data_IF_618871321184
#
_entry.id   IF_618871321184
#
_cell.length_a   1.000
_cell.length_b   1.000
_cell.length_c   1.000
_cell.angle_alpha   90.00
_cell.angle_beta   90.00
_cell.angle_gamma   90.00
#
_symmetry.space_group_name_H-M   'P 1'
#
loop_
_entity.id
_entity.type
_entity.pdbx_description
1 polymer ?
#
# COMPACT_ATOMS: atom_id res chain seq x y z
N UNK A 1 -21.23 -8.03 0.19
CA UNK A 1 -19.87 -7.69 -0.58
C UNK A 1 -19.21 -9.04 -1.11
N UNK A 2 -18.53 -8.85 -2.68
CA UNK A 2 -18.73 -10.29 -3.28
C UNK A 2 -17.05 -10.90 -2.86
N UNK A 3 -16.26 -11.54 -2.28
CA UNK A 3 -15.17 -12.11 -1.55
C UNK A 3 -13.89 -12.25 -2.71
N UNK A 4 -14.55 -12.01 -3.70
CA UNK A 4 -13.55 -12.19 -5.28
C UNK A 4 -12.52 -10.92 -5.53
N UNK A 5 -13.94 -10.31 -5.49
CA UNK A 5 -13.89 -8.98 -5.70
C UNK A 5 -12.93 -8.12 -4.54
N UNK A 6 -13.29 -8.12 -3.31
CA UNK A 6 -12.29 -7.74 -2.95
C UNK A 6 -11.37 -8.17 -1.99
N UNK A 7 -10.45 -9.70 -2.50
CA UNK A 7 -9.35 -10.06 -2.14
C UNK A 7 -8.73 -10.04 -3.55
N UNK A 8 -9.43 -9.65 -4.86
CA UNK A 8 -8.41 -8.66 -6.32
C UNK A 8 -8.15 -7.27 -5.52
N UNK A 9 -8.65 -6.30 -5.46
CA UNK A 9 -8.76 -5.25 -4.58
C UNK A 9 -7.64 -5.17 -3.33
N UNK A 10 -7.44 -6.18 -2.83
CA UNK A 10 -6.38 -6.29 -1.46
C UNK A 10 -5.23 -6.81 -2.05
N UNK A 11 -4.61 -7.35 -3.30
CA UNK A 11 -4.06 -8.09 -3.70
C UNK A 11 -3.16 -6.67 -4.68
N UNK A 12 -4.29 -6.36 -5.41
CA UNK A 12 -3.81 -4.74 -6.11
C UNK A 12 -3.11 -3.81 -4.98
N UNK A 13 -4.36 -3.44 -4.35
CA UNK A 13 -3.62 -2.28 -3.59
C UNK A 13 -2.27 -2.59 -3.13
N UNK A 14 -2.19 -3.75 -2.26
CA UNK A 14 -0.91 -3.94 -2.07
C UNK A 14 0.38 -4.19 -2.59
N UNK A 15 -0.20 -4.73 -3.89
CA UNK A 15 1.24 -4.43 -4.69
C UNK A 15 1.77 -2.64 -5.26
N UNK A 16 0.50 -2.06 -4.73
CA UNK A 16 1.15 -0.50 -5.46
C UNK A 16 1.75 0.07 -4.37
N UNK A 17 1.30 -0.53 -3.06
CA UNK A 17 1.75 0.26 -1.64
C UNK A 17 3.01 -0.32 -1.45
N UNK A 18 3.50 -1.17 -2.10
CA UNK A 18 4.64 -1.84 -2.31
C UNK A 18 6.07 -1.30 -2.94
N UNK A 19 5.35 -1.02 -4.47
CA UNK A 19 6.07 -1.00 -5.52
C UNK A 19 5.75 0.18 -6.26
N UNK A 20 5.42 1.38 -5.20
CA UNK A 20 5.19 2.51 -6.18
C UNK A 20 6.25 3.22 -4.89
N UNK A 21 6.08 3.39 -3.86
CA UNK A 21 7.15 4.16 -2.84
C UNK A 21 8.77 3.44 -3.92
N UNK A 22 9.12 1.86 -3.86
CA UNK A 22 10.01 1.33 -4.07
C UNK A 22 10.76 1.75 -5.39
N UNK A 23 9.99 2.64 -6.54
CA UNK A 23 10.24 2.98 -7.62
C UNK A 23 10.66 4.79 -7.16
N UNK A 24 9.63 5.41 -6.47
CA UNK A 24 9.94 6.57 -6.17
C UNK A 24 10.76 7.10 -5.10
N UNK A 25 11.26 6.26 -4.23
CA UNK A 25 12.49 6.94 -3.28
C UNK A 25 13.69 7.06 -3.85
N UNK A 26 14.05 6.00 -4.75
CA UNK A 26 15.25 6.45 -5.65
C UNK A 26 14.72 7.48 -6.84
N UNK A 27 13.87 7.69 -7.64
CA UNK A 27 13.51 8.52 -8.24
C UNK A 27 13.77 10.01 -7.95
N UNK A 28 13.41 10.01 -6.20
CA UNK A 28 13.86 11.18 -5.64
C UNK A 28 15.08 11.51 -4.72
N UNK A 29 15.90 10.48 -4.96
CA UNK A 29 17.24 10.33 -4.77
C UNK A 29 17.22 10.18 -3.26
N UNK A 30 16.04 9.89 -2.73
CA UNK A 30 16.09 8.67 -1.35
C UNK A 30 16.75 8.01 -1.01
N UNK A 31 17.33 6.74 -1.53
CA UNK A 31 17.54 5.83 -1.72
C UNK A 31 19.34 5.52 -1.22
N UNK A 32 19.81 5.08 -0.21
CA UNK A 32 21.19 5.36 0.40
C UNK A 32 21.90 3.58 -0.50
N UNK A 33 20.73 2.62 -0.61
CA UNK A 33 21.22 1.41 -1.38
C UNK A 33 22.10 1.25 -2.32
N UNK A 34 21.86 1.65 -3.27
CA UNK A 34 22.08 1.55 -4.78
C UNK A 34 22.66 2.63 -5.39
N UNK A 35 23.51 3.66 -5.86
CA UNK A 35 24.26 3.93 -6.11
C UNK A 35 24.65 4.37 -7.51
N UNK A 36 24.61 4.28 -8.32
CA UNK A 36 24.67 4.16 -9.80
C UNK A 36 24.16 3.30 -10.42
N UNK A 37 22.90 2.96 -10.15
CA UNK A 37 21.62 1.72 -10.69
C UNK A 37 20.82 2.46 -11.23
N UNK A 38 20.39 1.75 -12.28
CA UNK A 38 19.52 2.54 -13.25
C UNK A 38 17.85 2.01 -12.51
N UNK A 39 17.52 3.30 -12.74
CA UNK A 39 15.69 3.31 -12.10
C UNK A 39 14.74 2.32 -12.04
N UNK A 40 14.61 1.43 -12.94
CA UNK A 40 14.11 -0.05 -12.55
C UNK A 40 14.69 -1.02 -12.01
N UNK A 41 16.40 -0.76 -12.13
CA UNK A 41 17.12 -1.80 -11.27
C UNK A 41 17.10 -1.90 -9.47
N UNK A 42 17.50 0.09 -9.74
CA UNK A 42 17.32 0.37 -7.88
C UNK A 42 15.56 0.28 -7.46
N UNK A 43 14.36 0.16 -8.47
CA UNK A 43 12.82 -0.32 -8.03
C UNK A 43 12.70 -1.62 -7.21
N UNK A 44 13.70 -2.51 -8.39
CA UNK A 44 13.33 -3.89 -7.42
C UNK A 44 14.07 -4.17 -6.53
N UNK A 45 15.60 -4.05 -6.19
CA UNK A 45 16.62 -3.49 -5.12
C UNK A 45 15.98 -3.62 -4.11
N UNK A 46 15.21 -2.03 -4.04
CA UNK A 46 14.45 -2.02 -2.91
C UNK A 46 13.19 -2.28 -2.59
N UNK A 47 12.63 -2.72 -3.26
CA UNK A 47 11.48 -4.02 -3.02
C UNK A 47 11.42 -5.17 -2.51
N UNK A 48 12.74 -5.71 -2.99
CA UNK A 48 13.70 -7.09 -2.35
C UNK A 48 13.49 -6.86 -0.94
N UNK A 49 15.07 -5.68 -0.50
CA UNK A 49 15.23 -4.95 0.71
C UNK A 49 14.09 -4.69 1.68
N UNK A 50 12.85 -4.60 0.88
CA UNK A 50 11.98 -4.42 2.32
C UNK A 50 10.94 -5.83 2.51
N UNK A 51 11.43 -5.82 4.18
CA UNK A 51 10.99 -6.82 4.98
C UNK A 51 10.26 -7.62 4.53
N UNK A 52 9.84 -8.97 4.90
CA UNK A 52 8.74 -9.29 4.21
C UNK A 52 7.44 -9.34 5.76
N UNK A 53 7.94 -9.36 6.46
CA UNK A 53 7.27 -8.68 7.91
C UNK A 53 6.40 -7.64 7.46
N UNK A 54 7.30 -6.64 7.60
CA UNK A 54 6.00 -4.73 6.80
C UNK A 54 5.29 -4.97 5.94
N UNK A 55 5.65 -5.80 4.86
CA UNK A 55 4.30 -6.10 3.71
C UNK A 55 3.41 -6.93 4.05
N UNK A 56 3.38 -8.25 4.79
CA UNK A 56 2.66 -8.71 5.42
C UNK A 56 2.10 -7.73 6.60
N UNK A 57 2.27 -7.30 7.45
CA UNK A 57 1.70 -6.06 8.45
C UNK A 57 0.63 -4.60 7.62
N UNK A 58 1.21 -4.64 6.77
CA UNK A 58 0.36 -3.59 5.97
C UNK A 58 -0.54 -4.10 5.30
N UNK A 59 -0.47 -5.65 4.70
CA UNK A 59 -1.33 -6.11 4.46
C UNK A 59 -2.35 -6.60 5.14
N UNK A 60 -2.07 -7.24 6.68
CA UNK A 60 -2.98 -6.98 7.54
C UNK A 60 -3.79 -6.13 8.04
N UNK A 61 -3.14 -4.47 8.52
CA UNK A 61 -3.87 -3.58 8.78
C UNK A 61 -4.92 -3.05 7.49
N UNK A 62 -4.42 -2.95 6.57
CA UNK A 62 -5.18 -2.47 5.35
C UNK A 62 -6.57 -3.28 5.47
N UNK A 63 -6.27 -4.64 5.27
CA UNK A 63 -7.54 -5.23 4.84
C UNK A 63 -8.13 -5.29 6.36
N UNK A 64 -8.04 -5.08 7.41
CA UNK A 64 -8.93 -5.06 8.39
C UNK A 64 -9.75 -3.68 8.31
N UNK A 65 -9.15 -2.63 7.84
CA UNK A 65 -9.49 -1.28 7.66
C UNK A 65 -10.80 -1.30 6.93
N UNK A 66 -9.71 -1.59 5.65
CA UNK A 66 -11.15 -1.73 4.64
C UNK A 66 -11.86 -2.58 4.59
N UNK A 67 -11.97 -3.96 5.59
CA UNK A 67 -12.86 -4.81 5.82
C UNK A 67 -14.29 -3.85 6.43
N UNK A 68 -13.67 -3.42 7.28
CA UNK A 68 -13.99 -2.52 8.52
C UNK A 68 -15.28 -1.79 7.79
N UNK A 69 -14.66 -0.73 7.18
CA UNK A 69 -15.35 0.07 6.26
C UNK A 69 -16.85 -0.11 5.35
N UNK A 70 -16.62 -1.11 5.05
CA UNK A 70 -17.43 -1.97 4.16
C UNK A 70 -18.88 -2.54 4.81
N UNK A 71 -18.95 -1.91 6.05
CA UNK A 71 -20.34 -2.51 7.07
C UNK A 71 -20.77 -0.90 6.84
N UNK A 72 -20.41 0.19 6.84
CA UNK A 72 -20.72 1.75 7.19
C UNK A 72 -21.35 2.01 5.53
N UNK A 73 -22.82 2.42 5.33
CA UNK A 73 -23.57 2.68 4.75
C UNK A 73 -23.13 4.35 3.86
N UNK A 74 -21.82 4.26 3.58
CA UNK A 74 -21.39 5.04 2.72
C UNK A 74 -21.63 5.71 0.88
N UNK A 75 -21.44 6.86 0.67
CA UNK A 75 -22.07 6.90 -0.81
C UNK A 75 -20.18 6.77 -1.98
N UNK A 76 -20.64 6.30 -2.67
CA UNK A 76 -19.16 6.02 -3.62
C UNK A 76 -18.11 6.71 -3.41
N UNK A 77 -18.17 8.23 -3.43
CA UNK A 77 -17.51 8.61 -3.56
C UNK A 77 -16.93 9.06 -1.82
N UNK A 78 -17.48 8.97 -0.60
CA UNK A 78 -17.14 8.86 0.51
C UNK A 78 -16.70 7.58 0.76
N UNK A 79 -16.95 6.54 0.15
CA UNK A 79 -15.95 5.24 0.71
C UNK A 79 -14.93 5.31 -0.23
N UNK A 80 -14.26 6.00 -1.84
CA UNK A 80 -13.11 6.13 -2.13
C UNK A 80 -12.05 6.89 -1.16
N UNK A 81 -12.96 8.08 -0.48
CA UNK A 81 -12.15 8.86 0.01
C UNK A 81 -11.78 8.01 1.84
N UNK A 82 -12.70 7.26 1.98
CA UNK A 82 -12.48 6.23 3.19
C UNK A 82 -11.41 5.36 2.84
N UNK A 83 -11.12 4.94 1.81
CA UNK A 83 -10.14 4.09 0.97
C UNK A 83 -8.72 4.66 1.42
N UNK A 84 -8.84 5.39 0.98
CA UNK A 84 -7.87 6.83 0.68
C UNK A 84 -6.73 7.00 2.31
N UNK A 85 -7.96 7.56 2.71
CA UNK A 85 -7.85 7.71 4.49
C UNK A 85 -6.78 6.58 4.75
N UNK A 86 -7.81 5.33 4.92
CA UNK A 86 -7.36 4.22 5.39
C UNK A 86 -6.15 3.59 5.35
N UNK A 87 -6.13 3.72 4.01
CA UNK A 87 -4.67 3.00 3.06
C UNK A 87 -3.26 3.80 3.99
N UNK A 88 -3.45 5.54 4.18
CA UNK A 88 -2.54 6.39 4.99
C UNK A 88 -2.41 5.70 6.32
N UNK A 89 -3.56 5.12 7.33
CA UNK A 89 -3.62 5.08 8.75
C UNK A 89 -2.51 3.68 8.87
N UNK A 90 -3.11 3.07 7.85
CA UNK A 90 -2.23 1.55 7.74
C UNK A 90 -0.90 1.84 7.63
N UNK A 91 -0.87 2.86 6.61
CA UNK A 91 0.63 2.90 6.46
C UNK A 91 1.76 3.73 7.82
N UNK A 92 0.74 4.52 7.86
CA UNK A 92 1.67 5.27 9.09
C UNK A 92 1.49 4.05 10.25
N UNK A 93 0.53 3.35 10.93
CA UNK A 93 0.27 2.36 11.43
C UNK A 93 1.71 1.96 11.64
N UNK A 94 1.81 0.68 10.61
CA UNK A 94 3.03 0.10 10.00
C UNK A 94 4.55 0.90 10.51
N UNK A 95 4.31 2.29 10.05
CA UNK A 95 5.80 2.89 10.53
C UNK A 95 5.81 3.19 11.87
N UNK A 96 4.58 3.20 12.91
CA UNK A 96 4.52 3.66 14.38
C UNK A 96 4.84 2.24 14.83
N UNK A 97 4.10 1.53 14.48
CA UNK A 97 4.02 -0.20 15.46
C UNK A 97 5.73 -0.98 15.19
N UNK A 98 5.59 -1.43 13.69
CA UNK A 98 6.68 -2.30 13.12
C UNK A 98 8.12 -1.64 14.16
N UNK A 99 9.04 -3.25 14.81
CA UNK A 99 10.10 -3.03 15.36
C UNK A 99 11.17 -2.72 14.13
N UNK A 100 12.25 -2.10 14.68
CA UNK A 100 13.44 -2.15 13.81
C UNK A 100 14.01 -3.21 13.25
N UNK A 101 14.30 -4.17 14.14
CA UNK A 101 14.91 -5.60 13.40
C UNK A 101 13.67 -5.93 12.72
N UNK A 102 12.67 -5.30 12.54
CA UNK A 102 11.53 -6.32 11.48
C UNK A 102 10.94 -4.92 10.15
N UNK A 103 11.77 -3.88 10.25
CA UNK A 103 11.57 -3.20 9.45
C UNK A 103 12.52 -2.46 8.33
N UNK A 104 14.08 -4.09 8.06
CA UNK A 104 14.41 -4.05 6.97
C UNK A 104 14.21 -3.38 5.60
N UNK A 105 14.73 -2.42 4.97
CA UNK A 105 14.79 -1.46 3.60
C UNK A 105 13.37 -0.54 3.77
N UNK A 106 12.42 -0.53 5.37
CA UNK A 106 11.27 0.43 5.30
C UNK A 106 11.28 1.07 6.75
N UNK A 107 11.08 2.64 6.45
CA UNK A 107 10.63 3.25 7.24
C UNK A 107 11.76 3.53 8.20
N UNK A 108 12.17 3.09 9.58
CA UNK A 108 13.16 2.77 10.90
C UNK A 108 14.21 2.07 10.52
N UNK A 109 13.80 1.19 9.53
CA UNK A 109 15.08 0.25 8.76
C UNK A 109 15.72 0.61 7.35
N UNK A 110 14.77 1.25 6.91
CA UNK A 110 15.47 2.21 5.82
C UNK A 110 16.45 3.54 6.20
N UNK A 111 15.84 4.67 7.40
CA UNK A 111 16.86 5.97 7.64
C UNK A 111 17.24 6.05 8.88
N UNK A 112 16.90 5.02 9.76
CA UNK A 112 17.82 4.93 11.14
C UNK A 112 16.26 6.15 11.94
N UNK A 113 15.09 6.28 11.54
CA UNK A 113 14.38 7.32 12.31
C UNK A 113 13.05 6.81 11.62
N UNK A 114 11.56 6.35 12.73
CA UNK A 114 10.16 5.89 12.33
C UNK A 114 9.79 6.77 11.51
N UNK A 115 10.05 8.35 11.48
CA UNK A 115 9.18 9.38 10.71
C UNK A 115 10.56 10.10 9.97
N UNK A 116 11.05 9.68 9.07
CA UNK A 116 11.94 10.82 7.79
C UNK A 116 11.04 11.32 7.11
N UNK A 117 11.13 12.44 6.81
CA UNK A 117 10.53 13.52 6.56
C UNK A 117 9.76 13.34 5.12
N UNK A 118 10.81 13.18 4.52
CA UNK A 118 11.05 12.27 2.87
C UNK A 118 10.21 11.25 2.35
N UNK A 119 11.02 10.37 3.11
CA UNK A 119 10.50 9.01 3.40
C UNK A 119 8.93 8.63 3.15
N UNK A 120 8.44 9.45 4.58
CA UNK A 120 7.47 9.10 5.05
C UNK A 120 6.23 9.65 3.85
N UNK A 121 6.57 11.14 3.38
CA UNK A 121 5.41 11.33 2.20
C UNK A 121 5.44 10.26 0.89
N UNK A 122 6.92 10.24 1.22
CA UNK A 122 6.80 9.10 -0.48
C UNK A 122 5.74 7.53 0.25
N UNK A 123 6.30 7.20 1.09
CA UNK A 123 5.06 5.88 1.72
C UNK A 123 3.28 6.27 1.70
N UNK A 124 3.05 7.65 1.98
CA UNK A 124 2.30 8.20 2.24
C UNK A 124 1.25 8.45 1.03
N UNK A 125 2.09 9.20 -0.37
CA UNK A 125 1.48 8.81 -1.64
C UNK A 125 1.36 7.35 -2.15
N UNK A 126 2.02 6.87 -1.99
CA UNK A 126 2.05 4.97 -2.21
C UNK A 126 0.79 4.09 -1.51
N UNK A 127 0.19 4.32 -0.26
CA UNK A 127 -0.56 4.33 0.21
C UNK A 127 -1.87 5.23 0.09
N UNK A 128 -2.02 6.49 -0.63
CA UNK A 128 -3.35 7.02 -1.02
C UNK A 128 -3.31 6.75 -2.46
N UNK A 129 -2.61 6.07 -3.38
CA UNK A 129 -2.86 5.50 -4.68
C UNK A 129 -3.48 3.79 -4.08
N UNK A 130 -2.95 3.25 -3.33
CA UNK A 130 -3.26 1.78 -2.48
C UNK A 130 -4.47 1.58 -1.95
N UNK A 131 -5.17 2.53 -1.40
CA UNK A 131 -6.41 2.95 -0.91
C UNK A 131 -7.45 3.07 -2.60
N UNK A 132 -6.95 4.08 -3.44
CA UNK A 132 -7.84 4.31 -5.15
C UNK A 132 -7.69 3.07 -5.59
N UNK A 133 -6.79 2.61 -5.86
CA UNK A 133 -6.68 1.40 -6.30
C UNK A 133 -7.55 0.62 -6.01
N UNK A 134 -7.96 -0.24 -5.13
CA UNK A 134 -8.56 -0.60 -3.95
C UNK A 134 -10.22 -0.81 -4.58
N UNK A 135 -10.42 0.56 -4.14
CA UNK A 135 -11.89 1.45 -4.61
C UNK A 135 -12.16 0.98 -6.15
N UNK A 136 -11.44 1.30 -6.59
CA UNK A 136 -11.46 1.08 -8.23
C UNK A 136 -11.31 -0.28 -8.85
N UNK A 137 -10.53 -1.16 -8.36
CA UNK A 137 -10.46 -2.82 -8.45
C UNK A 137 -11.93 -3.53 -8.05
N UNK A 138 -12.38 -3.22 -7.04
CA UNK A 138 -13.44 -3.75 -6.22
C UNK A 138 -14.53 -3.41 -7.22
N UNK A 139 -14.73 -1.74 -7.66
CA UNK A 139 -15.78 -1.59 -7.95
C UNK A 139 -15.73 -1.66 -9.69
N UNK A 140 -15.07 -2.44 -10.15
CA UNK A 140 -15.01 -2.68 -12.14
C UNK A 140 -15.02 -3.90 -11.92
N UNK A 141 -14.82 -4.81 -10.54
CA UNK A 141 -14.78 -6.51 -10.79
C UNK A 141 -16.22 -6.84 -10.43
N UNK A 142 -16.91 -6.08 -9.64
CA UNK A 142 -18.52 -6.13 -9.64
C UNK A 142 -19.29 -5.78 -10.57
N UNK A 143 -18.75 -4.37 -11.35
CA UNK A 143 -19.68 -4.11 -12.91
C UNK A 143 -19.49 -5.36 -13.44
N UNK A 144 -18.72 -5.67 -13.95
CA UNK A 144 -18.30 -7.29 -14.56
C UNK A 144 -19.00 -8.62 -14.54
N UNK A 145 -19.11 -8.64 -12.90
CA UNK A 145 -19.74 -9.75 -11.97
C UNK A 145 -21.23 -9.54 -11.97
N UNK A 146 -21.78 -8.32 -12.20
CA UNK A 146 -23.53 -7.76 -12.39
C UNK A 146 -23.37 -8.42 -13.58
N UNK A 147 -23.06 -8.36 -14.88
CA UNK A 147 -23.00 -8.49 -16.32
C UNK A 147 -23.22 -9.90 -16.97
N UNK A 148 -22.32 -10.97 -15.60
CA UNK A 148 -22.19 -12.04 -16.37
C UNK A 148 -23.02 -13.21 -14.64
N UNK A 149 -24.82 -12.88 -15.15
CA UNK A 149 -25.16 -13.65 -13.89
C UNK A 149 -25.11 -15.05 -14.33
N UNK A 150 -24.52 -16.03 -14.80
CA UNK A 150 -25.12 -17.42 -15.07
C UNK A 150 -23.27 -17.82 -15.22
N UNK A 151 -22.02 -17.46 -14.34
CA UNK A 151 -21.18 -18.28 -14.38
C UNK A 151 -20.64 -19.01 -12.58
#
# INVERSE_FOLDING_TARGET
MRPRCVFLGLIMAWVVAIYLPSLLLPAVGLMPLAPGQSLPAATWALADEVAPLAKLAYAAILSTLLLGVRRLALNRIALIAADVALACIAMLAVLALLPEDWSRGFGVGLTGTRFAAGPTLVYLVGAAFSGFTFSLVEANCRSIDDQSPNR
#
